data_IF_161914947661
#
_entry.id   IF_161914947661
#
_cell.length_a   1.000
_cell.length_b   1.000
_cell.length_c   1.000
_cell.angle_alpha   90.00
_cell.angle_beta   90.00
_cell.angle_gamma   90.00
#
_symmetry.space_group_name_H-M   'P 1'
#
loop_
_entity.id
_entity.type
_entity.pdbx_description
1 polymer ?
#
# COMPACT_ATOMS: atom_id res chain seq x y z
N UNK A 1 -12.70 -26.11 1.49
CA UNK A 1 -12.33 -25.46 1.72
C UNK A 1 -12.37 -24.98 2.01
N UNK A 2 -12.08 -24.76 1.34
CA UNK A 2 -11.97 -24.49 1.29
C UNK A 2 -11.80 -23.60 1.41
N UNK A 3 -11.54 -22.77 1.45
CA UNK A 3 -11.33 -22.45 2.10
C UNK A 3 -10.68 -21.63 1.54
N UNK A 4 -10.83 -21.89 1.30
CA UNK A 4 -10.20 -20.80 1.81
C UNK A 4 -9.75 -20.13 1.32
N UNK A 5 -9.79 -20.57 0.71
CA UNK A 5 -8.86 -19.78 0.53
C UNK A 5 -8.65 -19.64 0.09
N UNK A 6 -8.92 -19.53 0.43
CA UNK A 6 -8.16 -18.42 -0.09
C UNK A 6 -7.26 -17.77 0.07
N UNK A 7 -7.69 -17.67 0.79
CA UNK A 7 -6.17 -17.05 0.51
C UNK A 7 -5.11 -17.41 1.14
N UNK A 8 -4.42 -17.46 0.31
CA UNK A 8 -2.98 -18.10 0.69
C UNK A 8 -2.56 -17.01 1.89
N UNK A 9 -1.91 -17.25 2.95
CA UNK A 9 -1.76 -15.85 3.90
C UNK A 9 -1.03 -15.44 3.36
N UNK A 10 -1.42 -13.97 3.50
CA UNK A 10 -0.44 -12.67 2.92
C UNK A 10 0.93 -12.50 3.42
N UNK A 11 2.00 -12.34 2.63
CA UNK A 11 3.05 -12.43 2.34
C UNK A 11 2.67 -11.14 3.54
N UNK A 12 3.84 -10.81 4.58
CA UNK A 12 3.80 -10.03 5.89
C UNK A 12 4.32 -8.75 5.16
N UNK A 13 3.01 -8.39 4.91
CA UNK A 13 3.52 -6.75 4.65
C UNK A 13 2.71 -5.87 5.13
N UNK A 14 2.24 -5.46 6.03
CA UNK A 14 1.48 -4.54 6.92
C UNK A 14 1.20 -3.70 6.26
N UNK A 15 2.12 -2.39 5.19
CA UNK A 15 2.34 -1.33 5.02
C UNK A 15 1.68 -1.17 3.51
N UNK A 16 1.07 -2.20 2.60
CA UNK A 16 0.75 -2.02 1.33
C UNK A 16 -0.83 -1.54 1.60
N UNK A 17 -1.17 -1.04 1.03
CA UNK A 17 -2.60 -0.55 0.97
C UNK A 17 -2.60 0.09 -0.44
N UNK A 18 -4.27 0.03 -0.57
CA UNK A 18 -4.65 0.80 -1.69
C UNK A 18 -6.03 2.20 -1.17
N UNK A 19 -5.17 3.28 -1.10
CA UNK A 19 -5.31 4.74 -0.54
C UNK A 19 -6.53 5.16 -2.05
N UNK A 20 -7.76 5.41 -1.64
CA UNK A 20 -8.58 6.57 -2.14
C UNK A 20 -8.53 7.26 -1.91
N UNK A 21 -7.91 8.62 -3.04
CA UNK A 21 -8.02 10.28 -2.39
C UNK A 21 -8.84 10.89 -2.87
N UNK A 22 -9.41 12.00 -2.33
CA UNK A 22 -10.44 13.21 -2.94
C UNK A 22 -10.61 13.36 -3.93
N UNK A 23 -9.35 13.28 -5.03
CA UNK A 23 -9.64 13.08 -6.17
C UNK A 23 -10.08 11.78 -6.69
N UNK A 24 -10.46 10.84 -5.97
CA UNK A 24 -11.13 9.87 -6.85
C UNK A 24 -9.83 9.12 -7.20
N UNK A 25 -8.55 9.19 -7.56
CA UNK A 25 -7.45 8.33 -7.46
C UNK A 25 -7.34 7.25 -6.42
N UNK A 26 -7.17 6.06 -7.30
CA UNK A 26 -6.68 4.78 -5.89
C UNK A 26 -5.42 4.81 -6.33
N UNK A 27 -4.81 4.92 -5.19
CA UNK A 27 -2.76 4.52 -4.88
C UNK A 27 -2.65 3.00 -4.21
N UNK A 28 -1.86 2.92 -4.74
CA UNK A 28 -1.54 1.75 -4.26
C UNK A 28 0.00 2.08 -3.87
N UNK A 29 0.22 2.18 -2.53
CA UNK A 29 1.27 2.71 -1.84
C UNK A 29 1.93 1.58 -0.84
N UNK A 30 2.94 1.69 -0.18
CA UNK A 30 3.18 1.48 1.15
C UNK A 30 3.01 2.74 1.83
N UNK A 31 1.82 2.39 3.14
CA UNK A 31 1.07 3.44 3.65
C UNK A 31 1.74 3.49 4.73
N UNK A 32 2.04 4.60 5.70
CA UNK A 32 2.17 4.96 6.54
C UNK A 32 1.99 6.23 8.03
N UNK A 33 2.00 5.77 9.00
CA UNK A 33 1.85 7.29 9.52
C UNK A 33 2.53 8.38 9.70
N UNK A 34 2.38 9.64 9.39
CA UNK A 34 3.56 10.37 9.89
C UNK A 34 2.91 11.14 11.46
N UNK A 35 3.76 10.88 12.25
CA UNK A 35 3.47 11.19 13.85
C UNK A 35 4.09 12.55 14.11
N UNK A 36 3.50 13.55 14.97
CA UNK A 36 4.71 14.31 15.98
C UNK A 36 5.28 13.83 16.75
N UNK A 37 6.68 14.79 17.44
CA UNK A 37 8.08 14.59 17.97
C UNK A 37 7.64 14.40 19.70
N UNK A 38 5.64 14.99 19.70
CA UNK A 38 5.20 14.83 21.56
C UNK A 38 4.87 13.66 21.99
N UNK A 39 5.04 13.53 23.21
CA UNK A 39 4.95 11.73 23.90
C UNK A 39 3.65 10.93 23.31
N UNK A 40 2.31 12.12 22.90
CA UNK A 40 1.53 11.83 22.55
C UNK A 40 1.66 10.92 21.00
N UNK A 41 2.48 11.27 20.38
CA UNK A 41 2.70 10.82 19.15
C UNK A 41 1.53 10.85 18.24
N UNK A 42 1.00 11.49 18.01
CA UNK A 42 -0.03 12.52 17.21
C UNK A 42 0.51 11.83 15.52
N UNK A 43 -0.95 11.54 14.93
CA UNK A 43 -0.67 11.41 14.03
C UNK A 43 -1.32 12.95 13.01
N UNK A 44 -0.04 13.33 12.16
CA UNK A 44 0.02 14.78 11.63
C UNK A 44 -0.15 14.77 10.37
N UNK A 45 -0.23 13.41 10.26
CA UNK A 45 -0.42 13.33 8.35
C UNK A 45 0.05 11.45 7.75
N UNK A 46 -0.13 11.69 6.29
CA UNK A 46 0.65 10.56 6.17
C UNK A 46 1.34 10.34 4.90
N UNK A 47 2.09 9.26 4.80
CA UNK A 47 2.80 8.83 4.05
C UNK A 47 2.35 7.76 2.86
N UNK A 48 2.42 8.18 1.60
CA UNK A 48 2.49 7.11 0.49
C UNK A 48 3.83 6.71 0.01
N UNK A 49 4.54 5.76 0.24
CA UNK A 49 5.50 5.36 -0.56
C UNK A 49 5.41 4.41 -1.91
N UNK A 50 6.33 4.76 -2.76
CA UNK A 50 6.20 3.94 -4.26
C UNK A 50 4.85 4.14 -4.42
N UNK A 51 4.53 5.18 -4.73
CA UNK A 51 2.49 5.24 -5.04
C UNK A 51 2.71 5.25 -6.36
N UNK A 52 1.72 4.13 -6.52
CA UNK A 52 1.51 3.94 -7.96
C UNK A 52 -0.19 4.47 -8.20
N UNK A 53 -0.27 4.61 -9.03
CA UNK A 53 -1.89 5.01 -9.54
C UNK A 53 -2.67 3.70 -10.22
N UNK A 54 -3.52 3.40 -9.75
CA UNK A 54 -4.23 2.39 -10.19
C UNK A 54 -5.43 2.52 -11.42
N UNK A 55 -5.73 1.89 -12.35
CA UNK A 55 -6.85 2.56 -13.14
C UNK A 55 -7.04 1.21 -14.05
N UNK A 56 -8.04 0.92 -14.32
CA UNK A 56 -8.79 -0.15 -15.24
C UNK A 56 -9.06 0.49 -16.58
N UNK A 57 -8.41 -1.24 -17.54
CA UNK A 57 -8.30 -1.00 -18.40
C UNK A 57 -9.50 -1.53 -19.33
N UNK A 58 -9.99 -1.34 -20.56
CA UNK A 58 -10.98 -1.97 -21.09
C UNK A 58 -11.31 -3.67 -20.77
N UNK A 59 -12.53 -4.04 -20.75
CA UNK A 59 -12.83 -5.49 -20.71
C UNK A 59 -12.89 -5.72 -21.84
N UNK A 60 -11.71 -6.89 -21.16
CA UNK A 60 -11.65 -8.13 -21.96
C UNK A 60 -12.51 -8.67 -22.81
N UNK A 61 -12.42 -9.64 -23.45
CA UNK A 61 -13.47 -10.27 -23.94
C UNK A 61 -14.14 -11.81 -23.53
N UNK A 62 -13.23 -12.28 -22.60
CA UNK A 62 -13.83 -12.94 -21.79
C UNK A 62 -14.38 -12.31 -20.28
N UNK A 63 -14.32 -11.02 -20.33
CA UNK A 63 -15.12 -10.65 -19.13
C UNK A 63 -14.00 -10.17 -17.86
N UNK A 64 -12.79 -9.83 -18.05
CA UNK A 64 -11.72 -9.65 -17.36
C UNK A 64 -11.35 -8.44 -17.00
N UNK A 65 -10.94 -7.94 -16.21
CA UNK A 65 -10.89 -6.20 -16.48
C UNK A 65 -9.22 -5.71 -16.02
N UNK A 66 -8.36 -5.43 -17.04
CA UNK A 66 -7.02 -5.19 -16.67
C UNK A 66 -6.99 -4.19 -16.05
N UNK A 67 -6.12 -4.49 -14.58
CA UNK A 67 -5.40 -2.84 -13.51
C UNK A 67 -4.45 -2.87 -14.21
N UNK A 68 -4.14 -1.58 -14.95
CA UNK A 68 -2.91 -0.99 -15.45
C UNK A 68 -2.07 -0.04 -14.27
N UNK A 69 -1.17 0.13 -14.09
CA UNK A 69 -0.33 0.90 -12.87
C UNK A 69 0.87 1.50 -13.32
N UNK A 70 0.59 2.77 -12.64
CA UNK A 70 1.52 3.57 -13.17
C UNK A 70 2.33 4.66 -11.97
N UNK A 71 3.05 5.03 -12.50
CA UNK A 71 3.94 5.85 -11.44
C UNK A 71 3.10 7.13 -10.85
N UNK A 72 2.47 7.29 -9.59
CA UNK A 72 1.37 8.21 -9.56
C UNK A 72 1.85 9.62 -9.79
N UNK A 73 3.38 9.79 -9.19
CA UNK A 73 3.86 10.76 -9.48
C UNK A 73 5.11 10.86 -10.48
N UNK A 74 5.60 10.42 -11.73
CA UNK A 74 6.56 10.25 -12.53
C UNK A 74 7.44 11.29 -12.35
N UNK A 75 7.03 12.99 -11.94
CA UNK A 75 7.21 13.60 -12.33
C UNK A 75 8.85 14.24 -10.97
N UNK A 76 8.74 13.33 -9.95
CA UNK A 76 10.24 13.71 -9.14
C UNK A 76 10.59 12.37 -9.05
N UNK A 77 11.70 12.64 -8.48
CA UNK A 77 12.52 11.11 -8.45
C UNK A 77 12.48 10.71 -6.78
N UNK A 78 11.39 11.59 -6.25
CA UNK A 78 11.42 10.93 -4.37
C UNK A 78 10.06 10.14 -4.82
N UNK A 79 9.90 8.79 -3.68
CA UNK A 79 9.40 8.04 -4.05
C UNK A 79 8.20 8.24 -2.42
N UNK A 80 8.43 9.38 -1.86
CA UNK A 80 8.10 9.20 0.10
C UNK A 80 7.01 10.42 -0.45
N UNK A 81 5.95 10.38 -0.45
CA UNK A 81 4.98 11.70 -0.71
C UNK A 81 4.11 11.47 0.60
N UNK A 82 4.19 13.03 1.19
CA UNK A 82 3.37 13.61 2.66
C UNK A 82 2.00 13.55 1.76
N UNK A 83 0.72 13.34 2.70
CA UNK A 83 -0.19 13.54 2.43
C UNK A 83 -1.12 13.81 3.56
N UNK A 84 -1.96 14.78 3.40
CA UNK A 84 -2.66 15.27 4.55
C UNK A 84 -4.00 14.16 4.63
N UNK A 85 -4.24 14.10 6.06
CA UNK A 85 -5.47 13.11 6.13
C UNK A 85 -7.02 13.63 5.70
N UNK A 86 -7.09 14.92 5.45
CA UNK A 86 -7.93 15.34 4.92
C UNK A 86 -8.69 15.20 3.03
N UNK A 87 -7.43 14.55 2.58
CA UNK A 87 -7.53 14.47 1.35
C UNK A 87 -7.47 12.49 0.99
N UNK A 88 -7.78 12.11 2.25
CA UNK A 88 -7.85 10.45 2.28
C UNK A 88 -9.58 10.19 2.33
N UNK A 89 -9.72 9.15 1.17
CA UNK A 89 -11.15 9.33 1.59
C UNK A 89 -11.44 7.69 2.46
N UNK A 90 -10.55 6.69 1.83
CA UNK A 90 -10.49 5.24 1.98
C UNK A 90 -9.24 4.38 2.18
N UNK A 91 -8.68 3.45 3.05
CA UNK A 91 -7.75 2.89 2.86
C UNK A 91 -8.06 1.51 3.08
N UNK A 92 -7.50 0.41 2.39
CA UNK A 92 -8.50 -0.79 1.90
C UNK A 92 -7.03 -2.11 1.83
N UNK A 93 -7.09 -2.98 2.33
CA UNK A 93 -6.06 -3.66 1.81
C UNK A 93 -6.32 -4.32 0.26
N UNK A 94 -5.18 -4.35 -0.30
CA UNK A 94 -4.83 -4.86 -2.03
C UNK A 94 -5.25 -6.81 -1.81
N UNK A 95 -5.97 -6.70 -2.97
CA UNK A 95 -5.86 -8.27 -3.10
C UNK A 95 -4.37 -8.77 -3.36
N UNK A 96 -4.91 -10.21 -3.03
CA UNK A 96 -3.08 -10.94 -3.13
C UNK A 96 -2.68 -10.34 -4.44
N UNK A 97 -3.49 -10.78 -5.86
CA UNK A 97 -2.60 -10.38 -6.99
C UNK A 97 -2.24 -9.01 -7.01
N UNK A 98 -2.98 -8.26 -6.54
CA UNK A 98 -2.20 -6.85 -7.02
C UNK A 98 -1.17 -6.47 -5.76
N UNK A 99 -1.33 -7.15 -5.00
CA UNK A 99 0.34 -7.13 -4.40
C UNK A 99 1.71 -7.84 -4.97
N UNK A 100 0.79 -9.01 -5.74
CA UNK A 100 2.19 -9.93 -6.42
C UNK A 100 2.59 -9.10 -7.50
N UNK A 101 1.39 -8.11 -8.12
CA UNK A 101 2.09 -7.06 -8.99
C UNK A 101 2.80 -6.36 -9.02
N UNK A 102 2.25 -5.54 -7.70
CA UNK A 102 2.98 -4.35 -6.94
C UNK A 102 4.29 -4.33 -6.71
N UNK A 103 4.64 -6.11 -6.06
CA UNK A 103 6.20 -6.39 -5.35
C UNK A 103 6.75 -6.49 -7.11
N UNK A 104 6.26 -6.84 -8.02
CA UNK A 104 7.24 -6.85 -9.56
C UNK A 104 7.45 -5.78 -9.72
N UNK A 105 6.49 -4.98 -10.06
CA UNK A 105 7.19 -3.30 -9.82
C UNK A 105 8.47 -3.08 -9.33
N UNK A 106 8.18 -3.44 -7.89
CA UNK A 106 9.08 -2.76 -7.23
C UNK A 106 10.60 -3.19 -7.12
N UNK A 107 10.57 -4.76 -7.45
CA UNK A 107 11.94 -5.31 -7.77
C UNK A 107 12.02 -4.61 -9.03
N UNK A 108 11.85 -4.68 -9.95
CA UNK A 108 12.05 -3.97 -11.23
C UNK A 108 12.97 -2.76 -11.13
N UNK A 109 12.37 -1.86 -9.64
CA UNK A 109 12.97 -0.57 -9.33
C UNK A 109 14.52 -0.91 -8.04
N UNK A 110 14.73 -2.01 -7.35
CA UNK A 110 16.00 -2.38 -7.18
C UNK A 110 15.32 -3.38 -5.96
N UNK A 111 14.23 -3.03 -5.31
CA UNK A 111 13.77 -3.51 -3.84
C UNK A 111 14.10 -4.75 -3.75
N UNK A 112 14.11 -5.45 -2.83
CA UNK A 112 14.27 -7.00 -1.94
C UNK A 112 13.16 -7.21 -2.02
N UNK A 113 12.99 -8.50 -1.60
CA UNK A 113 11.67 -9.09 -0.93
C UNK A 113 11.82 -8.44 0.14
N UNK A 114 13.05 -8.54 0.82
CA UNK A 114 12.76 -8.17 2.50
C UNK A 114 12.53 -6.85 2.28
N UNK A 115 12.28 -6.14 1.43
CA UNK A 115 11.95 -4.97 1.74
C UNK A 115 10.36 -4.30 1.40
N UNK A 116 10.25 -5.13 0.59
CA UNK A 116 8.75 -5.57 0.25
C UNK A 116 8.03 -6.36 1.10
N UNK A 117 8.39 -7.11 2.11
CA UNK A 117 7.50 -8.54 2.62
C UNK A 117 8.13 -8.45 3.92
N UNK A 118 8.58 -7.65 4.50
CA UNK A 118 8.91 -7.09 5.57
C UNK A 118 7.93 -8.04 6.94
N UNK A 119 8.60 -8.55 8.22
CA UNK A 119 7.62 -8.77 8.86
C UNK A 119 7.65 -8.16 10.02
N UNK A 120 6.73 -7.18 10.23
CA UNK A 120 6.74 -5.98 11.79
C UNK A 120 7.17 -6.98 12.54
N UNK A 121 7.79 -6.41 13.11
CA UNK A 121 8.71 -6.84 14.50
C UNK A 121 7.20 -6.73 15.76
N UNK A 122 6.90 -7.81 16.15
CA UNK A 122 6.07 -7.51 17.62
C UNK A 122 7.09 -7.90 18.59
N UNK A 123 7.60 -6.41 18.98
CA UNK A 123 8.08 -5.98 19.99
C UNK A 123 7.53 -6.32 21.08
N UNK A 124 7.42 -6.78 22.18
CA UNK A 124 6.51 -5.85 22.76
C UNK A 124 5.53 -5.10 22.05
N UNK A 125 5.96 -5.03 21.46
CA UNK A 125 5.51 -5.00 21.12
C UNK A 125 4.29 -5.02 21.01
N UNK A 126 4.45 -4.69 20.96
CA UNK A 126 4.00 -4.52 21.01
C UNK A 126 3.61 -4.15 20.20
N UNK A 127 3.37 -4.16 20.56
CA UNK A 127 2.63 -3.08 20.24
C UNK A 127 2.25 -3.06 19.54
N UNK A 128 2.25 -3.03 19.27
CA UNK A 128 1.55 -2.88 19.37
C UNK A 128 1.05 -2.76 19.28
N UNK A 129 1.30 -2.43 18.81
CA UNK A 129 0.60 -2.22 18.36
C UNK A 129 0.25 -1.98 17.47
N UNK A 130 -0.21 -2.46 17.40
CA UNK A 130 -0.47 -1.23 17.10
C UNK A 130 -0.72 -1.62 16.43
N UNK A 131 -0.65 -1.48 16.61
CA UNK A 131 -1.15 -0.98 15.70
C UNK A 131 -1.46 -0.99 14.58
N UNK A 132 -1.63 -0.86 14.89
CA UNK A 132 -1.86 -0.50 14.42
C UNK A 132 -2.11 -0.34 13.53
N UNK A 133 -1.96 -0.69 13.85
CA UNK A 133 -1.99 -0.74 12.60
C UNK A 133 -2.10 -0.76 12.63
#
# INVERSE_FOLDING_TARGET
MTQTPEHAPLKTNHNIRIVTLATSERVLCMFGNVTDESEEKKVIGYRMVYPYLLSMGAVNEDGTVPINYARWCPYSPIEDHRISGEHIISVVYPDNSIIDNYAVRLKEIGLTDEQIFYEEKKDGDSSESTATS
#
